data_IF_491131297321
#
_entry.id   IF_491131297321
#
_cell.length_a   1.000
_cell.length_b   1.000
_cell.length_c   1.000
_cell.angle_alpha   90.00
_cell.angle_beta   90.00
_cell.angle_gamma   90.00
#
_symmetry.space_group_name_H-M   'P 1'
#
loop_
_entity.id
_entity.type
_entity.pdbx_description
1 polymer ?
#
# COMPACT_ATOMS: atom_id res chain seq x y z
N UNK A 1 32.46 -3.86 0.99
CA UNK A 1 31.94 -4.51 -0.05
C UNK A 1 31.00 -4.28 -0.88
N UNK A 2 30.48 -3.23 -1.44
CA UNK A 2 28.98 -2.95 -1.53
C UNK A 2 28.89 -4.06 -3.09
N UNK A 3 28.25 -5.28 -2.82
CA UNK A 3 27.63 -5.97 -4.27
C UNK A 3 26.54 -4.96 -4.41
N UNK A 4 26.65 -4.49 -6.38
CA UNK A 4 25.70 -4.28 -6.45
C UNK A 4 24.50 -5.24 -6.97
N UNK A 5 23.42 -4.47 -6.29
CA UNK A 5 22.35 -5.17 -5.99
C UNK A 5 21.65 -5.46 -7.51
N UNK A 6 21.65 -4.74 -8.49
CA UNK A 6 21.31 -5.09 -9.82
C UNK A 6 22.47 -4.76 -10.94
N UNK A 7 23.21 -5.30 -10.69
CA UNK A 7 24.44 -5.68 -11.64
C UNK A 7 24.24 -6.01 -13.74
N UNK A 8 22.94 -6.02 -13.74
CA UNK A 8 22.38 -6.44 -14.87
C UNK A 8 21.34 -5.95 -15.63
N UNK A 9 22.04 -4.22 -15.97
CA UNK A 9 21.18 -3.26 -17.39
C UNK A 9 22.44 -3.16 -18.34
N UNK A 10 21.95 -3.37 -19.15
CA UNK A 10 22.38 -3.41 -20.54
C UNK A 10 21.84 -1.75 -20.66
N UNK A 11 23.05 -1.03 -21.70
CA UNK A 11 22.56 0.33 -21.81
C UNK A 11 22.14 0.53 -23.22
N UNK A 12 21.09 0.34 -23.64
CA UNK A 12 20.41 0.37 -25.26
C UNK A 12 20.04 1.58 -24.53
N UNK A 13 19.57 2.26 -26.58
CA UNK A 13 18.94 3.75 -26.36
C UNK A 13 17.42 3.48 -25.76
N UNK A 14 16.68 2.68 -25.23
CA UNK A 14 15.46 2.68 -24.53
C UNK A 14 16.09 3.48 -22.83
N UNK A 15 17.57 3.18 -22.17
CA UNK A 15 17.49 4.03 -21.33
C UNK A 15 17.79 5.35 -21.46
N UNK A 16 18.07 5.93 -22.23
CA UNK A 16 17.68 7.49 -22.37
C UNK A 16 15.83 8.02 -22.08
N UNK A 17 15.40 7.49 -22.72
CA UNK A 17 13.98 7.83 -22.34
C UNK A 17 13.74 7.55 -20.74
N UNK A 18 14.01 6.59 -20.33
CA UNK A 18 13.97 6.14 -18.89
C UNK A 18 14.60 7.10 -17.89
N UNK A 19 16.03 7.57 -18.51
CA UNK A 19 16.43 8.32 -17.66
C UNK A 19 15.73 10.07 -17.70
N UNK A 20 15.48 10.28 -18.74
CA UNK A 20 14.86 12.01 -19.11
C UNK A 20 13.09 11.67 -17.93
N UNK A 21 12.83 10.13 -18.51
CA UNK A 21 11.36 9.98 -17.66
C UNK A 21 11.84 10.41 -16.15
N UNK A 22 12.99 9.66 -15.53
CA UNK A 22 13.10 9.86 -14.05
C UNK A 22 13.43 11.35 -13.56
N UNK A 23 14.53 11.83 -14.86
CA UNK A 23 14.66 13.62 -14.43
C UNK A 23 13.07 14.70 -14.49
N UNK A 24 12.68 14.40 -15.44
CA UNK A 24 11.55 15.01 -15.34
C UNK A 24 10.54 14.89 -13.76
N UNK A 25 10.64 13.65 -13.12
CA UNK A 25 9.72 12.89 -12.43
C UNK A 25 10.15 13.78 -10.92
N UNK A 26 11.78 13.79 -11.30
CA UNK A 26 12.52 14.10 -9.82
C UNK A 26 12.67 15.33 -9.84
N UNK A 27 12.73 16.59 -10.93
CA UNK A 27 12.97 18.02 -11.19
C UNK A 27 12.63 18.97 -10.05
N UNK A 28 11.72 18.85 -9.45
CA UNK A 28 11.16 19.34 -7.81
C UNK A 28 11.69 18.76 -6.89
N UNK A 29 12.14 17.33 -6.67
CA UNK A 29 12.98 16.68 -5.47
C UNK A 29 13.94 17.54 -5.36
N UNK A 30 14.11 17.46 -3.78
CA UNK A 30 15.69 17.76 -3.45
C UNK A 30 16.49 16.03 -3.25
N UNK A 31 17.37 16.58 -3.58
CA UNK A 31 18.78 15.57 -4.12
C UNK A 31 18.74 14.68 -2.44
N UNK A 32 18.75 15.13 -1.36
CA UNK A 32 18.93 15.12 0.30
C UNK A 32 17.75 13.95 0.29
N UNK A 33 16.62 14.30 -0.21
CA UNK A 33 15.17 13.68 0.24
C UNK A 33 14.76 12.31 -0.54
N UNK A 34 15.61 12.47 -1.54
CA UNK A 34 15.36 11.22 -3.03
C UNK A 34 16.75 10.08 -2.45
N UNK A 35 17.64 10.75 -1.69
CA UNK A 35 18.78 10.05 -1.16
C UNK A 35 18.22 9.59 0.13
N UNK A 36 17.48 10.32 0.78
CA UNK A 36 16.60 9.81 2.53
C UNK A 36 15.83 8.23 2.09
N UNK A 37 15.21 8.56 1.16
CA UNK A 37 14.23 7.74 0.37
C UNK A 37 14.57 6.55 0.16
N UNK A 38 15.67 6.37 -0.66
CA UNK A 38 16.34 5.50 -1.51
C UNK A 38 16.92 4.72 -0.20
N UNK A 39 17.31 5.26 0.93
CA UNK A 39 17.93 4.37 1.85
C UNK A 39 16.93 3.77 3.04
N UNK A 40 16.19 4.22 3.18
CA UNK A 40 14.64 3.70 3.70
C UNK A 40 14.06 2.73 2.88
N UNK A 41 14.22 2.72 1.37
CA UNK A 41 13.36 2.01 0.89
C UNK A 41 14.57 0.16 0.66
N UNK A 42 16.02 0.70 0.46
CA UNK A 42 16.74 -0.61 0.84
C UNK A 42 17.01 -1.08 1.93
N UNK A 43 16.75 -0.71 2.99
CA UNK A 43 16.75 -1.08 4.21
C UNK A 43 15.44 -1.94 5.05
N UNK A 44 14.24 -1.85 3.80
CA UNK A 44 13.21 -2.38 4.07
C UNK A 44 13.14 -3.72 3.19
N UNK A 45 13.17 -4.87 4.43
CA UNK A 45 13.31 -6.74 3.91
C UNK A 45 12.09 -6.85 3.17
N UNK A 46 10.85 -5.85 3.00
CA UNK A 46 9.95 -6.49 2.13
C UNK A 46 9.89 -5.96 0.60
N UNK A 47 10.95 -4.80 0.62
CA UNK A 47 10.98 -4.51 -0.64
C UNK A 47 12.15 -5.62 -1.68
N UNK A 48 11.28 -6.50 -2.20
CA UNK A 48 11.87 -6.96 -3.46
C UNK A 48 12.24 -6.47 -4.72
N UNK A 49 12.15 -5.50 -5.00
CA UNK A 49 12.26 -4.97 -6.08
C UNK A 49 12.84 -3.89 -6.57
N UNK A 50 13.87 -3.20 -7.37
CA UNK A 50 14.56 -1.97 -7.30
C UNK A 50 13.06 -0.96 -7.57
N UNK A 51 13.38 0.42 -6.63
CA UNK A 51 12.37 1.65 -6.18
C UNK A 51 12.16 2.44 -7.78
N UNK A 52 10.78 2.56 -7.57
CA UNK A 52 10.72 3.44 -8.99
C UNK A 52 10.58 4.82 -7.80
N UNK A 53 10.73 5.80 -9.82
CA UNK A 53 11.05 7.01 -9.34
C UNK A 53 10.34 7.83 -8.39
N UNK A 54 8.69 7.46 -8.00
CA UNK A 54 7.92 8.08 -7.25
C UNK A 54 7.96 7.75 -5.73
N UNK A 55 8.71 6.81 -5.53
CA UNK A 55 9.21 6.62 -4.23
C UNK A 55 10.30 7.38 -3.61
N UNK A 56 11.20 7.72 -4.71
CA UNK A 56 11.87 8.79 -4.30
C UNK A 56 11.72 9.99 -4.29
N UNK A 57 10.81 10.49 -4.67
CA UNK A 57 9.54 11.67 -4.50
C UNK A 57 8.63 11.70 -3.45
N UNK A 58 8.13 10.94 -2.84
CA UNK A 58 7.33 10.57 -1.93
C UNK A 58 7.96 11.74 -0.37
N UNK A 59 7.42 12.83 -0.34
CA UNK A 59 7.25 13.21 1.29
C UNK A 59 6.38 12.03 2.09
N UNK A 60 7.28 12.20 2.69
CA UNK A 60 6.98 11.07 4.10
C UNK A 60 5.65 10.63 4.48
N UNK A 61 4.44 11.51 3.57
CA UNK A 61 2.94 11.40 3.87
C UNK A 61 2.40 10.52 3.59
N UNK A 62 2.79 9.57 2.30
CA UNK A 62 2.19 8.60 1.58
C UNK A 62 2.74 7.43 2.52
N UNK A 63 3.86 7.22 3.09
CA UNK A 63 4.39 6.02 4.02
C UNK A 63 2.85 5.99 5.02
N UNK A 64 2.46 7.49 5.86
CA UNK A 64 1.61 7.28 6.66
C UNK A 64 0.20 6.89 6.08
N UNK A 65 -0.37 7.30 4.60
CA UNK A 65 -1.95 6.71 4.46
C UNK A 65 -2.14 5.58 4.41
N UNK A 66 -1.10 4.64 4.14
CA UNK A 66 -1.03 3.45 3.99
C UNK A 66 -1.19 2.60 4.83
N UNK A 67 -0.28 3.59 6.15
CA UNK A 67 0.02 2.78 7.18
C UNK A 67 -1.11 3.03 7.84
N UNK A 68 -1.76 4.24 8.10
CA UNK A 68 -3.36 4.35 8.23
C UNK A 68 -4.27 3.48 7.72
N UNK A 69 -4.48 3.17 6.62
CA UNK A 69 -5.64 2.11 6.46
C UNK A 69 -4.99 0.89 6.54
N UNK A 70 -3.86 0.64 7.01
CA UNK A 70 -3.44 -1.10 7.63
C UNK A 70 -3.65 -0.99 9.37
N UNK A 71 -3.70 -0.21 9.53
CA UNK A 71 -4.09 0.26 10.99
C UNK A 71 -5.93 0.33 11.49
N UNK A 72 -6.41 0.72 10.25
CA UNK A 72 -7.64 1.24 10.06
C UNK A 72 -8.34 -0.40 10.48
N UNK A 73 -7.70 -0.89 8.98
CA UNK A 73 -8.23 -2.28 8.46
C UNK A 73 -8.24 -3.02 9.86
N UNK A 74 -6.98 -3.20 10.61
CA UNK A 74 -6.81 -4.03 11.60
C UNK A 74 -7.41 -3.58 13.38
N UNK A 75 -7.77 -2.25 13.56
CA UNK A 75 -8.47 -2.14 14.45
C UNK A 75 -10.63 -2.08 13.86
N UNK A 76 -10.87 -2.45 12.57
CA UNK A 76 -12.13 -2.59 12.45
C UNK A 76 -12.49 -4.16 12.82
N UNK A 77 -11.27 -4.89 12.40
CA UNK A 77 -11.14 -6.55 13.18
C UNK A 77 -11.51 -6.89 14.25
N UNK A 78 -10.41 -5.83 15.11
CA UNK A 78 -10.71 -5.98 16.49
C UNK A 78 -11.85 -5.91 16.89
N UNK A 79 -12.41 -4.36 16.55
CA UNK A 79 -14.17 -3.97 16.73
C UNK A 79 -14.68 -5.21 16.50
N UNK A 80 -14.67 -5.90 15.28
CA UNK A 80 -15.64 -6.60 14.93
C UNK A 80 -15.92 -7.81 16.05
N UNK A 81 -14.67 -8.05 16.13
CA UNK A 81 -14.68 -9.06 16.85
C UNK A 81 -14.78 -8.84 18.88
N UNK A 82 -14.80 -7.68 19.19
CA UNK A 82 -15.39 -7.38 20.24
C UNK A 82 -16.61 -6.80 20.36
N UNK A 83 -17.60 -6.41 18.96
CA UNK A 83 -18.99 -6.68 19.02
C UNK A 83 -19.08 -8.29 18.82
N UNK A 84 -19.32 -8.70 20.02
CA UNK A 84 -19.87 -9.41 20.80
C UNK A 84 -21.52 -9.46 20.37
N UNK A 85 -21.95 -10.81 19.48
CA UNK A 85 -22.90 -10.82 18.38
C UNK A 85 -24.34 -11.02 19.82
N UNK A 86 -24.93 -9.82 19.72
CA UNK A 86 -25.92 -9.98 20.37
C UNK A 86 -27.14 -10.99 19.82
N UNK A 87 -27.47 -12.14 20.48
CA UNK A 87 -28.35 -12.97 19.18
C UNK A 87 -29.34 -12.62 18.80
N UNK A 88 -29.72 -12.70 17.31
CA UNK A 88 -30.77 -11.97 17.59
C UNK A 88 -32.04 -11.69 17.89
N UNK A 89 -32.77 -10.83 18.08
CA UNK A 89 -34.25 -10.88 18.81
C UNK A 89 -35.05 -12.13 18.18
N UNK A 90 -35.91 -12.46 19.66
CA UNK A 90 -37.13 -13.46 18.92
C UNK A 90 -37.83 -12.93 17.82
N UNK A 91 -38.50 -11.63 17.76
CA UNK A 91 -39.08 -10.43 16.71
C UNK A 91 -38.23 -10.89 15.54
N UNK A 92 -37.16 -10.24 15.45
CA UNK A 92 -36.26 -10.19 14.44
C UNK A 92 -35.62 -11.60 13.28
N UNK A 93 -36.34 -12.94 14.84
CA UNK A 93 -35.69 -14.00 13.99
C UNK A 93 -37.35 -14.65 13.43
N UNK A 94 -38.37 -14.23 13.97
CA UNK A 94 -39.72 -14.23 13.21
C UNK A 94 -39.81 -13.38 12.32
N UNK A 95 -39.37 -12.41 12.32
CA UNK A 95 -39.27 -11.06 10.94
C UNK A 95 -38.87 -11.73 9.51
N UNK A 96 -37.60 -12.60 9.78
CA UNK A 96 -37.00 -13.03 8.48
C UNK A 96 -37.37 -14.05 8.22
N UNK A 97 -37.93 -15.11 8.87
CA UNK A 97 -38.77 -16.23 8.57
C UNK A 97 -39.92 -15.93 7.54
N UNK A 98 -40.78 -14.93 7.87
CA UNK A 98 -41.93 -13.99 7.14
C UNK A 98 -41.56 -13.89 5.96
N UNK A 99 -40.13 -12.87 5.67
CA UNK A 99 -39.59 -12.43 4.86
C UNK A 99 -39.11 -13.70 3.86
N UNK A 100 -38.39 -14.55 4.14
CA UNK A 100 -38.39 -15.84 3.20
C UNK A 100 -39.46 -16.43 2.99
N UNK A 101 -40.82 -16.94 3.21
CA UNK A 101 -42.11 -17.52 3.40
C UNK A 101 -42.67 -16.49 1.82
N UNK A 102 -42.06 -15.15 1.84
CA UNK A 102 -42.95 -14.43 0.56
C UNK A 102 -42.06 -14.25 -0.33
N UNK A 103 -40.46 -14.61 -0.31
CA UNK A 103 -39.90 -14.76 -1.65
C UNK A 103 -40.67 -15.96 -2.90
N UNK A 104 -40.72 -15.39 -4.00
CA UNK A 104 -41.16 -16.32 -4.93
C UNK A 104 -40.17 -17.11 -5.58
N UNK A 105 -40.16 -18.34 -5.32
CA UNK A 105 -38.80 -19.43 -5.48
C UNK A 105 -38.98 -19.58 -7.15
#
# INVERSE_FOLDING_TARGET
>A
MIQSTYSDRSFGPENSFKIELWRDLLKNTPFELAQANLRRYTLDPNNKFPPHPGILAAADEQSSYHDQLRIAGQLALMQHDQINAVPPSIEQRRKVRETFARLPS
#
